data_IF_312596786022
#
_entry.id   IF_312596786022
#
_cell.length_a   1.000
_cell.length_b   1.000
_cell.length_c   1.000
_cell.angle_alpha   90.00
_cell.angle_beta   90.00
_cell.angle_gamma   90.00
#
_symmetry.space_group_name_H-M   'P 1'
#
loop_
_entity.id
_entity.type
_entity.pdbx_description
1 polymer ?
#
# COMPACT_ATOMS: atom_id res chain seq x y z
N UNK A 1 12.26 32.52 -36.71
CA UNK A 1 10.70 31.69 -36.48
C UNK A 1 10.08 32.87 -36.09
N UNK A 2 9.93 33.83 -36.80
CA UNK A 2 9.07 35.35 -36.33
C UNK A 2 7.98 35.93 -37.87
N UNK A 3 8.24 35.26 -39.01
CA UNK A 3 7.68 36.18 -39.93
C UNK A 3 6.40 35.70 -40.32
N UNK A 4 5.48 34.72 -40.11
CA UNK A 4 4.64 33.51 -40.38
C UNK A 4 3.20 34.75 -39.87
N UNK A 5 3.51 34.56 -38.24
CA UNK A 5 2.40 34.92 -37.61
C UNK A 5 1.62 36.42 -37.78
N UNK A 6 2.59 37.05 -38.51
CA UNK A 6 2.27 38.62 -38.57
C UNK A 6 1.03 38.36 -40.02
N UNK A 7 0.79 37.40 -40.86
CA UNK A 7 -0.09 37.87 -42.00
C UNK A 7 -1.51 37.29 -41.94
N UNK A 8 -1.64 36.39 -40.64
CA UNK A 8 -2.70 35.91 -39.77
C UNK A 8 -3.88 36.82 -40.28
N UNK A 9 -5.26 37.04 -40.52
CA UNK A 9 -6.36 37.87 -40.30
C UNK A 9 -6.77 37.86 -38.79
N UNK A 10 -7.15 39.38 -38.07
CA UNK A 10 -7.10 39.19 -36.78
C UNK A 10 -8.36 37.97 -36.34
N UNK A 11 -8.90 38.05 -36.99
CA UNK A 11 -10.01 37.10 -36.49
C UNK A 11 -9.36 35.67 -36.25
N UNK A 12 -8.98 35.19 -37.14
CA UNK A 12 -7.89 33.97 -36.67
C UNK A 12 -7.09 34.24 -35.55
N UNK A 13 -6.43 35.14 -35.16
CA UNK A 13 -6.07 35.27 -33.77
C UNK A 13 -6.79 35.30 -33.03
N UNK A 14 -7.64 35.58 -32.60
CA UNK A 14 -8.91 35.34 -31.84
C UNK A 14 -9.27 34.02 -31.43
N UNK A 15 -9.66 33.84 -32.44
CA UNK A 15 -10.33 32.08 -32.60
C UNK A 15 -9.24 30.70 -32.35
N UNK A 16 -7.96 31.33 -32.32
CA UNK A 16 -6.63 30.52 -32.22
C UNK A 16 -6.21 30.88 -30.66
N UNK A 17 -6.84 32.34 -29.89
CA UNK A 17 -6.79 32.08 -28.92
C UNK A 17 -7.99 31.74 -27.95
N UNK A 18 -8.43 31.93 -28.43
CA UNK A 18 -9.98 30.88 -27.71
C UNK A 18 -10.23 29.66 -27.58
N UNK A 19 -9.69 28.82 -29.21
CA UNK A 19 -8.82 27.39 -29.17
C UNK A 19 -8.17 26.75 -28.13
N UNK A 20 -7.11 28.04 -27.90
CA UNK A 20 -5.87 27.69 -26.58
C UNK A 20 -6.41 27.66 -25.61
N UNK A 21 -7.61 28.65 -24.89
CA UNK A 21 -7.95 28.76 -23.42
C UNK A 21 -8.87 28.04 -23.23
N UNK A 22 -9.75 27.29 -24.35
CA UNK A 22 -10.48 26.13 -23.87
C UNK A 22 -9.55 24.43 -23.89
N UNK A 23 -8.82 24.71 -24.92
CA UNK A 23 -7.64 23.39 -24.45
C UNK A 23 -7.21 23.70 -23.09
N UNK A 24 -6.51 24.67 -23.19
CA UNK A 24 -5.68 24.75 -21.01
C UNK A 24 -7.04 24.46 -20.37
N UNK A 25 -8.16 25.30 -20.20
CA UNK A 25 -9.73 24.86 -19.21
C UNK A 25 -9.61 23.62 -19.13
N UNK A 26 -9.92 22.68 -20.52
CA UNK A 26 -10.37 21.64 -20.71
C UNK A 26 -9.12 20.68 -20.23
N UNK A 27 -8.29 21.05 -20.53
CA UNK A 27 -7.18 20.11 -19.87
C UNK A 27 -6.99 19.80 -18.68
N UNK A 28 -6.87 21.23 -18.02
CA UNK A 28 -6.95 21.44 -16.73
C UNK A 28 -8.51 20.58 -15.52
N UNK A 29 -9.89 20.55 -16.12
CA UNK A 29 -10.46 19.60 -15.76
C UNK A 29 -10.31 18.45 -16.10
N UNK A 30 -9.83 17.98 -17.13
CA UNK A 30 -9.81 16.31 -17.40
C UNK A 30 -8.29 16.28 -16.61
N UNK A 31 -7.76 16.92 -16.40
CA UNK A 31 -6.42 16.53 -14.99
C UNK A 31 -7.30 16.36 -13.90
N UNK A 32 -7.95 17.78 -13.25
CA UNK A 32 -8.72 17.17 -11.81
C UNK A 32 -9.43 16.14 -11.51
N UNK A 33 -10.03 15.74 -13.17
CA UNK A 33 -10.87 14.62 -13.03
C UNK A 33 -10.38 13.37 -12.71
N UNK A 34 -9.10 12.92 -13.55
CA UNK A 34 -8.50 11.91 -14.19
C UNK A 34 -7.37 11.57 -12.39
N UNK A 35 -7.09 12.83 -11.79
CA UNK A 35 -6.69 12.19 -10.90
C UNK A 35 -7.62 12.02 -8.90
N UNK A 36 -8.75 12.25 -9.08
CA UNK A 36 -9.77 12.54 -7.77
C UNK A 36 -9.43 11.42 -7.01
N UNK A 37 -9.42 9.73 -7.84
CA UNK A 37 -9.79 8.65 -7.18
C UNK A 37 -8.71 8.27 -6.99
N UNK A 38 -7.57 8.00 -7.07
CA UNK A 38 -6.27 7.74 -6.98
C UNK A 38 -6.16 6.76 -5.36
N UNK A 39 -5.98 5.74 -5.14
CA UNK A 39 -5.83 5.58 -3.52
C UNK A 39 -5.19 4.08 -3.61
N UNK A 40 -4.09 4.14 -2.44
CA UNK A 40 -3.43 2.31 -2.57
C UNK A 40 -3.55 2.48 -1.11
N UNK A 41 -4.16 1.22 -0.48
CA UNK A 41 -4.33 1.27 0.66
C UNK A 41 -4.67 -0.38 0.79
N UNK A 42 -4.01 -1.13 2.03
CA UNK A 42 -4.33 -2.15 2.82
C UNK A 42 -5.97 -2.33 3.42
N UNK A 43 -6.76 -3.03 3.22
CA UNK A 43 -7.64 -3.43 3.63
C UNK A 43 -7.66 -3.89 5.09
N UNK A 44 -8.54 -3.13 6.29
CA UNK A 44 -8.18 -4.23 7.64
C UNK A 44 -7.05 -4.23 8.66
N UNK A 45 -6.53 -5.27 8.92
CA UNK A 45 -5.35 -5.03 10.19
C UNK A 45 -4.22 -4.99 9.24
N UNK A 46 -3.39 -4.05 9.73
CA UNK A 46 -2.03 -3.62 9.06
C UNK A 46 -0.31 -4.61 10.30
N UNK A 47 -1.18 -4.93 11.03
CA UNK A 47 0.05 -5.26 12.32
C UNK A 47 -0.75 -6.15 13.07
N UNK A 48 0.05 -7.55 13.05
CA UNK A 48 -0.74 -8.59 14.58
C UNK A 48 0.35 -8.53 15.17
N UNK A 49 0.36 -9.07 16.22
CA UNK A 49 0.90 -9.40 18.10
C UNK A 49 0.45 -10.77 17.63
N UNK A 50 2.08 -11.70 17.31
CA UNK A 50 1.91 -13.56 17.70
C UNK A 50 2.56 -13.57 19.05
N UNK A 51 2.80 -15.01 19.21
CA UNK A 51 3.03 -15.37 20.33
C UNK A 51 4.06 -16.54 19.72
N UNK A 52 5.30 -16.97 19.46
CA UNK A 52 5.56 -18.18 19.65
C UNK A 52 5.50 -19.25 20.19
N UNK A 53 4.66 -20.21 19.19
CA UNK A 53 4.37 -21.60 19.24
C UNK A 53 4.84 -22.29 18.02
N UNK A 54 4.75 -23.63 18.30
CA UNK A 54 5.48 -25.01 17.58
C UNK A 54 3.61 -25.05 16.05
N UNK A 55 2.76 -24.58 16.39
CA UNK A 55 1.95 -24.73 15.33
C UNK A 55 1.89 -23.21 14.41
N UNK A 56 1.83 -23.54 13.11
CA UNK A 56 2.10 -22.01 12.53
C UNK A 56 0.80 -21.40 12.30
N UNK A 57 0.97 -20.27 12.27
CA UNK A 57 -0.59 -19.31 12.15
C UNK A 57 -1.03 -18.82 10.56
N UNK A 58 -2.02 -19.43 10.37
CA UNK A 58 -3.04 -19.10 9.01
C UNK A 58 -3.64 -17.70 8.97
N UNK A 59 -3.49 -16.23 8.34
CA UNK A 59 -3.44 -15.40 7.68
C UNK A 59 -4.32 -15.56 7.06
N UNK A 60 -5.83 -15.06 6.90
CA UNK A 60 -6.40 -14.43 5.82
C UNK A 60 -6.70 -12.97 5.21
N UNK A 61 -6.39 -12.91 3.67
CA UNK A 61 -6.13 -11.86 3.59
C UNK A 61 -7.49 -11.10 3.31
N UNK A 62 -7.22 -9.42 4.03
CA UNK A 62 -8.63 -9.03 4.13
C UNK A 62 -8.58 -8.05 2.26
N UNK A 63 -7.80 -7.89 1.40
CA UNK A 63 -7.39 -7.38 0.23
C UNK A 63 -6.93 -6.11 0.27
N UNK A 64 -6.24 -6.02 -0.86
CA UNK A 64 -5.70 -4.34 -1.21
C UNK A 64 -6.47 -3.52 -2.50
N UNK A 65 -6.57 -2.30 -1.81
CA UNK A 65 -6.81 -1.86 -3.21
C UNK A 65 -5.54 -1.04 -3.65
N UNK A 66 -5.73 -0.78 -4.98
CA UNK A 66 -4.70 0.01 -5.70
C UNK A 66 -5.33 0.61 -7.30
N UNK A 67 -5.77 1.99 -6.88
CA UNK A 67 -6.36 2.75 -7.65
C UNK A 67 -5.23 4.12 -8.69
N UNK A 68 -5.02 3.53 -9.88
CA UNK A 68 -4.07 4.47 -10.42
C UNK A 68 -4.74 5.60 -11.31
N UNK A 69 -5.15 6.79 -11.77
CA UNK A 69 -5.53 7.55 -13.09
C UNK A 69 -6.96 6.90 -13.14
N UNK A 70 -7.35 6.38 -11.68
CA UNK A 70 -8.94 6.62 -11.60
C UNK A 70 -9.18 5.35 -11.85
N UNK A 71 -8.03 4.28 -12.61
CA UNK A 71 -8.07 2.66 -12.90
C UNK A 71 -7.94 1.40 -11.82
N UNK A 72 -9.20 0.94 -11.37
CA UNK A 72 -8.57 -0.27 -10.75
C UNK A 72 -7.37 -0.88 -11.30
N UNK A 73 -6.24 -1.06 -10.44
CA UNK A 73 -4.95 -1.77 -11.00
C UNK A 73 -4.59 -2.89 -9.91
N UNK A 74 -5.74 -3.00 -8.55
CA UNK A 74 -5.26 -3.60 -7.62
C UNK A 74 -4.97 -5.52 -8.04
N UNK A 75 -5.33 -5.74 -9.20
CA UNK A 75 -5.09 -7.49 -9.79
C UNK A 75 -3.22 -7.20 -10.58
N UNK A 76 -3.04 -5.96 -10.72
CA UNK A 76 -1.07 -6.02 -11.17
C UNK A 76 -0.41 -5.88 -9.87
N UNK A 77 -0.99 -6.06 -8.66
CA UNK A 77 0.11 -6.13 -7.47
C UNK A 77 1.22 -7.20 -7.59
N UNK A 78 2.29 -6.65 -7.14
CA UNK A 78 3.50 -7.18 -7.00
C UNK A 78 3.52 -7.71 -5.45
N UNK A 79 4.02 -8.92 -4.85
CA UNK A 79 3.74 -9.41 -3.48
C UNK A 79 5.14 -10.07 -3.02
N UNK A 80 5.63 -9.26 -1.93
CA UNK A 80 7.25 -9.88 -1.39
C UNK A 80 6.73 -10.79 -0.10
N UNK A 81 7.24 -11.47 0.36
CA UNK A 81 7.38 -12.27 1.28
C UNK A 81 8.38 -12.29 2.14
N UNK A 82 8.48 -12.32 3.52
CA UNK A 82 9.59 -12.61 4.11
C UNK A 82 9.69 -13.92 4.25
N UNK A 83 10.93 -14.04 4.15
CA UNK A 83 11.17 -15.95 4.60
C UNK A 83 10.36 -17.08 5.16
N UNK A 84 10.30 -17.70 4.89
CA UNK A 84 9.18 -19.18 5.54
C UNK A 84 7.42 -19.19 5.47
N UNK A 85 7.24 -17.39 4.83
CA UNK A 85 5.69 -17.04 4.86
C UNK A 85 5.74 -18.13 3.21
N UNK A 86 4.32 -18.69 3.57
CA UNK A 86 3.62 -19.46 2.34
C UNK A 86 3.08 -18.91 1.79
N UNK A 87 2.62 -18.73 0.51
CA UNK A 87 1.07 -18.45 -0.24
C UNK A 87 0.13 -19.83 -0.62
N UNK A 88 -0.96 -20.06 0.10
CA UNK A 88 -1.89 -21.13 0.00
C UNK A 88 -2.26 -20.84 -1.65
N UNK A 89 -2.24 -20.18 -2.17
CA UNK A 89 -3.41 -19.78 -3.36
C UNK A 89 -4.62 -19.54 -3.16
N UNK A 90 -5.02 -19.46 -2.00
CA UNK A 90 -6.73 -18.78 -2.07
C UNK A 90 -6.60 -18.06 -0.87
N UNK A 91 -5.86 -16.36 -1.36
CA UNK A 91 -5.69 -15.82 -0.67
C UNK A 91 -5.55 -16.21 1.36
N UNK A 92 -5.09 -17.35 1.37
CA UNK A 92 -4.40 -17.31 3.39
C UNK A 92 -2.80 -17.25 2.85
N UNK A 93 -2.14 -16.81 3.82
CA UNK A 93 -0.74 -16.86 4.16
C UNK A 93 -0.43 -17.74 5.29
N UNK A 94 0.00 -18.71 5.33
CA UNK A 94 1.09 -19.26 6.70
C UNK A 94 2.28 -18.44 6.96
N UNK A 95 1.69 -17.93 8.13
CA UNK A 95 2.93 -17.45 8.87
C UNK A 95 3.69 -18.04 9.61
N UNK A 96 5.25 -18.35 9.74
CA UNK A 96 5.97 -19.28 10.63
C UNK A 96 6.28 -18.67 11.76
N UNK A 97 5.77 -19.47 12.99
CA UNK A 97 5.39 -18.70 14.41
C UNK A 97 6.38 -19.80 15.54
N UNK A 98 7.43 -20.60 14.74
CA UNK A 98 8.69 -21.46 15.64
C UNK A 98 9.50 -20.61 15.87
N UNK A 99 9.55 -19.27 15.21
CA UNK A 99 10.32 -18.61 16.21
C UNK A 99 10.30 -17.16 16.12
N UNK A 100 10.68 -16.52 17.19
CA UNK A 100 10.37 -14.77 17.29
C UNK A 100 11.25 -13.80 16.09
N UNK A 101 10.31 -13.44 15.69
CA UNK A 101 10.79 -12.74 14.89
C UNK A 101 9.75 -11.47 13.93
N UNK A 102 10.14 -10.61 12.88
CA UNK A 102 9.38 -10.01 12.22
C UNK A 102 9.50 -10.23 10.38
N UNK A 103 7.66 -10.73 10.37
CA UNK A 103 7.62 -11.33 9.29
C UNK A 103 6.68 -10.26 8.69
N UNK A 104 6.68 -10.12 7.64
CA UNK A 104 5.98 -9.28 6.07
C UNK A 104 5.53 -9.83 5.28
N UNK A 105 4.89 -9.33 4.54
CA UNK A 105 3.77 -9.45 3.67
C UNK A 105 3.80 -8.06 2.80
N UNK A 106 4.66 -7.59 2.33
CA UNK A 106 4.51 -6.32 1.43
C UNK A 106 4.06 -6.36 -0.39
N UNK A 107 3.25 -5.52 -0.17
CA UNK A 107 2.71 -4.75 -1.93
C UNK A 107 3.15 -4.08 -2.32
N UNK A 108 3.31 -4.08 -3.83
CA UNK A 108 3.88 -2.81 -4.81
C UNK A 108 3.23 -3.12 -6.12
N UNK A 109 2.93 -2.03 -6.58
CA UNK A 109 2.29 -1.33 -7.81
C UNK A 109 3.19 -0.48 -8.38
N UNK A 110 3.05 -0.81 -9.78
CA UNK A 110 3.80 -0.19 -11.14
C UNK A 110 2.88 0.54 -11.36
N UNK A 111 2.82 1.71 -11.05
CA UNK A 111 1.67 2.51 -11.73
C UNK A 111 2.66 4.09 -11.39
N UNK A 112 3.12 4.77 -12.34
CA UNK A 112 3.96 6.03 -12.64
C UNK A 112 2.98 7.34 -11.63
N UNK A 113 1.72 6.97 -11.52
CA UNK A 113 1.12 7.92 -10.48
C UNK A 113 1.45 7.59 -9.25
N UNK A 114 1.66 6.22 -8.70
CA UNK A 114 2.48 5.92 -7.49
C UNK A 114 3.83 6.49 -7.46
N UNK A 115 4.82 6.33 -8.44
CA UNK A 115 5.74 6.56 -8.59
C UNK A 115 6.33 5.01 -8.18
N UNK A 116 7.32 4.48 -8.95
CA UNK A 116 8.15 3.52 -8.51
C UNK A 116 8.89 3.84 -6.83
N UNK A 117 9.11 4.80 -6.88
CA UNK A 117 10.11 5.15 -5.33
C UNK A 117 8.80 7.09 -4.74
N UNK A 118 9.11 6.82 -3.65
CA UNK A 118 9.46 8.03 -2.60
C UNK A 118 10.53 8.94 -3.22
N UNK A 119 10.34 10.56 -2.84
CA UNK A 119 11.28 11.32 -2.62
C UNK A 119 12.75 11.20 -2.62
N UNK A 120 12.78 10.07 -1.37
CA UNK A 120 13.48 9.60 -0.62
C UNK A 120 14.21 8.16 -1.32
N UNK A 121 13.81 7.91 -2.81
CA UNK A 121 14.22 6.37 -3.56
C UNK A 121 13.76 5.28 -3.24
N UNK A 122 12.56 5.59 -2.01
CA UNK A 122 12.23 4.24 -1.62
C UNK A 122 11.10 3.44 -2.12
N UNK A 123 10.50 2.46 -2.95
CA UNK A 123 9.44 2.29 -3.36
C UNK A 123 8.47 2.20 -2.80
N UNK A 124 7.22 2.74 -3.08
CA UNK A 124 5.85 2.99 -2.71
C UNK A 124 5.29 1.40 -2.49
N UNK A 125 5.07 0.95 -1.45
CA UNK A 125 4.88 -0.17 -0.85
C UNK A 125 3.82 0.18 0.33
N UNK A 126 3.07 -0.88 0.15
CA UNK A 126 1.96 -1.63 1.67
C UNK A 126 2.17 -2.70 2.18
N UNK A 127 2.40 -2.76 3.52
CA UNK A 127 2.91 -3.83 4.37
C UNK A 127 1.99 -4.44 5.35
N UNK A 128 2.02 -5.80 5.58
CA UNK A 128 1.11 -6.26 6.75
C UNK A 128 2.60 -6.82 7.60
N UNK A 129 2.32 -6.60 9.23
CA UNK A 129 3.35 -7.06 9.76
C UNK A 129 2.94 -7.88 10.57
N UNK A 130 3.81 -9.09 11.31
CA UNK A 130 3.68 -10.15 12.03
C UNK A 130 4.39 -10.23 12.73
N UNK A 131 4.70 -9.60 14.17
CA UNK A 131 5.29 -9.64 15.14
C UNK A 131 5.02 -10.68 15.65
N UNK A 132 6.25 -11.93 15.99
CA UNK A 132 6.44 -12.66 17.17
C UNK A 132 7.15 -12.84 17.73
N UNK A 133 6.52 -12.97 19.27
CA UNK A 133 7.00 -12.71 20.55
C UNK A 133 7.53 -13.47 21.57
N UNK A 134 8.09 -13.97 22.23
CA UNK A 134 8.27 -15.19 22.88
C UNK A 134 7.46 -14.45 24.74
N UNK A 135 6.86 -15.56 24.98
CA UNK A 135 6.49 -15.81 26.59
C UNK A 135 7.83 -14.94 27.33
N UNK A 136 7.85 -14.08 27.96
CA UNK A 136 8.34 -14.10 29.07
C UNK A 136 7.37 -14.83 29.91
N UNK A 137 7.68 -15.92 30.22
CA UNK A 137 7.28 -16.43 31.66
C UNK A 137 7.90 -15.71 33.42
N UNK A 138 7.38 -14.72 33.43
CA UNK A 138 7.51 -13.85 34.55
C UNK A 138 7.45 -14.73 35.67
N UNK A 139 8.61 -15.11 36.22
CA UNK A 139 8.21 -16.41 37.14
C UNK A 139 8.04 -16.10 38.57
N UNK A 140 7.00 -15.25 38.74
CA UNK A 140 6.53 -14.96 40.16
C UNK A 140 5.64 -16.22 40.16
N UNK A 141 5.80 -16.86 40.95
CA UNK A 141 5.07 -17.71 42.03
C UNK A 141 5.35 -16.94 43.30
N UNK A 142 4.11 -15.98 43.56
CA UNK A 142 4.07 -15.51 44.70
C UNK A 142 3.82 -16.49 45.73
N UNK A 143 4.47 -16.66 46.79
CA UNK A 143 4.87 -18.05 47.94
C UNK A 143 3.31 -18.16 48.28
N UNK A 144 3.51 -19.37 48.12
CA UNK A 144 3.01 -20.27 49.69
C UNK A 144 3.28 -19.89 50.49
N UNK A 145 2.22 -19.11 51.61
CA UNK A 145 2.18 -18.93 52.86
C UNK A 145 0.72 -19.60 53.42
N UNK A 146 0.27 -20.70 53.44
CA UNK A 146 -1.09 -21.21 53.86
C UNK A 146 -0.55 -21.03 55.55
N UNK A 147 -1.09 -19.61 55.76
CA UNK A 147 -1.31 -19.80 57.12
C UNK A 147 -2.83 -19.95 57.62
N UNK A 148 -3.21 -21.14 58.18
CA UNK A 148 -4.26 -21.90 58.58
C UNK A 148 -4.52 -22.33 60.22
N UNK A 149 -4.84 -21.68 60.68
CA UNK A 149 -4.76 -21.53 62.18
C UNK A 149 -5.47 -22.72 62.78
N UNK A 150 -4.64 -23.85 63.67
CA UNK A 150 -5.74 -24.78 64.81
C UNK A 150 -4.26 -25.23 65.95
#
# INVERSE_FOLDING_TARGET
>A
MKKWLKKLPAVTKAVALIALVLGIVGGAVFCTLAFQKDDFELKGTKQFSLTVCEESYTYTEEGVVAICFGRDVSDTLKIEFSEGIVDNGNGTYTIPTDKAGIYTITYTVDCYKFGENREDGTPIKRIRVFTVDEVEEDGRAAGLDEEVDS
#
